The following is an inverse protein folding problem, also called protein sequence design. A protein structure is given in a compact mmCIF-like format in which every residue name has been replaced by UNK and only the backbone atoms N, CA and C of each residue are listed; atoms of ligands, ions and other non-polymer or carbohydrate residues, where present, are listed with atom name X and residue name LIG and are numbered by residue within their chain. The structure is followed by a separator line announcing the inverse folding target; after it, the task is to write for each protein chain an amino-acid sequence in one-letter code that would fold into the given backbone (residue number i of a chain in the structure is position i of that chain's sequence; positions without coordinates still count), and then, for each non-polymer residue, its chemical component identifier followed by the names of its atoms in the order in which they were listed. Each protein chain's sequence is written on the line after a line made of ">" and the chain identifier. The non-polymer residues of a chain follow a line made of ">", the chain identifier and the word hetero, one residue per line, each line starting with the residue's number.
data_IF_487126023239
#
_entry.id   IF_487126023239
#
_cell.length_a   1.000
_cell.length_b   1.000
_cell.length_c   1.000
_cell.angle_alpha   90.00
_cell.angle_beta   90.00
_cell.angle_gamma   90.00
#
_symmetry.space_group_name_H-M   'P 1'
#
loop_
_entity.id
_entity.type
_entity.pdbx_description
1 polymer ?
#
# COMPACT_ATOMS: atom_id res chain seq x y z
N UNK A 1 -18.64 -0.33 -3.47
CA UNK A 1 -17.61 0.45 -5.02
C UNK A 1 -17.98 1.64 -4.73
N UNK A 2 -16.36 2.28 -5.46
CA UNK A 2 -16.63 3.88 -5.63
C UNK A 2 -17.14 3.62 -6.96
N UNK A 3 -18.62 4.01 -7.74
CA UNK A 3 -18.32 4.57 -9.09
C UNK A 3 -17.30 5.75 -9.54
N UNK A 4 -17.08 4.85 -11.14
CA UNK A 4 -15.76 5.54 -11.99
C UNK A 4 -14.75 4.77 -11.58
N UNK A 5 -14.27 4.26 -10.57
CA UNK A 5 -13.04 3.88 -10.11
C UNK A 5 -12.83 2.43 -9.87
N UNK A 6 -11.35 2.10 -10.34
CA UNK A 6 -10.77 1.08 -10.69
C UNK A 6 -9.40 0.82 -10.49
N UNK A 7 -9.27 -0.25 -10.09
CA UNK A 7 -7.48 -0.70 -9.61
C UNK A 7 -6.91 -1.73 -10.83
N UNK A 8 -5.89 -1.77 -11.39
CA UNK A 8 -5.20 -2.43 -11.57
C UNK A 8 -3.66 -2.61 -10.92
N UNK A 9 -3.52 -4.17 -11.48
CA UNK A 9 -2.25 -4.31 -10.09
C UNK A 9 -1.24 -5.22 -11.62
N UNK A 10 -0.17 -4.76 -11.62
CA UNK A 10 1.13 -5.08 -12.14
C UNK A 10 2.04 -5.61 -11.53
N UNK A 11 2.80 -7.01 -11.89
CA UNK A 11 3.81 -7.67 -11.19
C UNK A 11 5.11 -7.92 -11.28
N UNK A 12 5.95 -7.49 -11.39
CA UNK A 12 7.00 -8.02 -11.76
C UNK A 12 7.95 -8.93 -10.98
N UNK A 13 8.24 -10.54 -11.48
CA UNK A 13 8.82 -10.89 -10.82
C UNK A 13 10.53 -11.40 -10.68
N UNK A 14 11.25 -11.04 -9.80
CA UNK A 14 12.47 -11.11 -9.92
C UNK A 14 12.92 -12.36 -8.80
N UNK A 15 14.34 -12.64 -8.65
CA UNK A 15 14.50 -13.88 -7.83
C UNK A 15 14.56 -13.53 -6.81
N UNK A 16 14.84 -12.51 -6.33
CA UNK A 16 14.43 -12.58 -4.59
C UNK A 16 13.56 -11.80 -4.42
N UNK A 17 12.22 -11.20 -4.91
CA UNK A 17 11.47 -10.51 -4.65
C UNK A 17 10.50 -10.23 -6.01
N UNK A 18 9.15 -10.29 -5.80
CA UNK A 18 8.04 -9.64 -6.50
C UNK A 18 7.66 -8.30 -6.40
N UNK A 19 8.23 -7.38 -7.46
CA UNK A 19 7.49 -5.72 -7.01
C UNK A 19 5.97 -5.83 -7.50
N UNK A 20 5.27 -5.00 -6.76
CA UNK A 20 3.80 -4.75 -7.40
C UNK A 20 3.22 -3.23 -7.41
N UNK A 21 2.87 -3.24 -8.51
CA UNK A 21 2.53 -1.41 -8.91
C UNK A 21 0.84 -1.90 -8.65
N UNK A 22 0.05 -0.95 -7.89
CA UNK A 22 -1.30 -0.96 -8.03
C UNK A 22 -1.58 0.16 -8.55
N UNK A 23 -2.18 0.52 -9.43
CA UNK A 23 -2.82 2.13 -9.94
C UNK A 23 -3.88 1.92 -9.72
N UNK A 24 -4.60 3.18 -8.94
CA UNK A 24 -6.43 3.54 -9.19
C UNK A 24 -6.34 4.39 -10.35
N UNK A 25 -7.74 3.98 -11.56
CA UNK A 25 -7.85 4.62 -12.49
C UNK A 25 -9.36 5.21 -11.82
N UNK A 26 -9.52 6.52 -12.68
CA UNK A 26 -10.92 6.99 -12.62
C UNK A 26 -11.37 6.97 -14.11
N UNK A 27 -12.51 6.75 -14.21
CA UNK A 27 -13.27 6.80 -15.84
C UNK A 27 -14.37 7.82 -15.85
N UNK A 28 -14.30 8.65 -16.26
CA UNK A 28 -15.59 9.92 -16.78
C UNK A 28 -16.35 9.30 -17.45
N UNK A 29 -17.77 10.35 -17.33
CA UNK A 29 -18.68 9.80 -18.02
C UNK A 29 -18.95 9.95 -20.06
N UNK A 30 -17.79 10.32 -20.34
CA UNK A 30 -16.87 10.09 -21.65
C UNK A 30 -15.75 9.19 -22.05
N UNK A 31 -16.02 8.07 -21.08
CA UNK A 31 -14.84 6.91 -21.08
C UNK A 31 -13.32 7.65 -20.97
N UNK A 32 -13.25 9.05 -21.04
CA UNK A 32 -11.93 9.17 -20.89
C UNK A 32 -11.42 8.90 -19.41
N UNK A 33 -9.87 8.16 -19.33
CA UNK A 33 -9.53 7.29 -18.00
C UNK A 33 -8.05 8.39 -17.75
N UNK A 34 -7.86 8.46 -16.60
CA UNK A 34 -6.93 9.14 -15.69
C UNK A 34 -6.29 8.41 -14.82
N UNK A 35 -5.03 7.99 -14.37
CA UNK A 35 -4.44 7.94 -13.23
C UNK A 35 -5.11 8.87 -12.11
N UNK A 36 -5.37 8.21 -10.99
CA UNK A 36 -5.60 9.20 -9.73
C UNK A 36 -5.06 8.71 -8.06
N UNK A 37 -4.04 7.58 -8.55
CA UNK A 37 -4.03 7.14 -7.27
C UNK A 37 -3.02 5.87 -7.13
N UNK A 38 -2.24 5.52 -6.78
CA UNK A 38 -1.09 4.42 -7.03
C UNK A 38 -0.57 3.63 -5.42
N UNK A 39 -0.06 2.86 -5.45
CA UNK A 39 0.50 2.09 -4.17
C UNK A 39 1.41 1.07 -4.49
N UNK A 40 2.79 0.95 -4.28
CA UNK A 40 4.02 0.25 -4.51
C UNK A 40 4.33 -0.91 -3.62
N UNK A 41 4.42 -1.81 -3.82
CA UNK A 41 5.09 -3.11 -3.08
C UNK A 41 5.72 -3.90 -3.35
N UNK A 42 6.85 -4.52 -2.50
CA UNK A 42 7.72 -5.46 -3.09
C UNK A 42 7.29 -6.25 -1.93
N UNK A 43 6.93 -7.67 -2.33
CA UNK A 43 7.01 -8.99 -1.28
C UNK A 43 8.09 -9.82 -1.98
N UNK A 44 9.06 -10.51 -0.66
CA UNK A 44 10.38 -10.49 -0.49
C UNK A 44 10.64 -12.03 -0.55
N UNK A 45 10.80 -12.73 -1.54
CA UNK A 45 10.64 -14.85 -1.28
C UNK A 45 11.88 -15.04 -0.59
N UNK A 46 12.95 -14.37 -0.76
CA UNK A 46 14.34 -15.11 -0.14
C UNK A 46 14.96 -13.72 0.91
N UNK A 47 15.60 -14.01 1.46
CA UNK A 47 16.81 -14.19 2.34
C UNK A 47 15.95 -12.99 3.78
N UNK A 48 16.12 -12.03 4.59
CA UNK A 48 16.29 -11.46 5.58
C UNK A 48 14.73 -11.12 5.96
N UNK A 49 14.48 -10.36 4.67
CA UNK A 49 13.13 -10.48 4.81
C UNK A 49 11.85 -11.20 3.95
N UNK A 50 12.27 -12.49 4.15
CA UNK A 50 11.59 -13.38 3.65
C UNK A 50 10.20 -13.07 4.28
N UNK A 51 8.67 -13.45 3.10
CA UNK A 51 7.69 -13.69 4.07
C UNK A 51 7.15 -12.19 4.65
N UNK A 52 7.78 -11.11 4.22
CA UNK A 52 7.35 -9.76 4.36
C UNK A 52 6.77 -9.24 2.79
N UNK A 53 6.11 -8.14 3.34
CA UNK A 53 5.75 -7.40 1.67
C UNK A 53 6.05 -5.80 2.54
N UNK A 54 6.60 -5.26 1.80
CA UNK A 54 7.02 -3.62 2.12
C UNK A 54 6.54 -2.60 0.80
N UNK A 55 5.61 -2.03 1.48
CA UNK A 55 4.68 -0.88 1.06
C UNK A 55 5.19 0.53 1.06
N UNK A 56 4.90 1.19 0.02
CA UNK A 56 6.18 2.89 -0.20
C UNK A 56 4.85 3.02 -1.36
N UNK A 57 5.12 4.65 -1.25
CA UNK A 57 4.25 5.17 -2.33
C UNK A 57 2.79 5.52 -2.21
N UNK A 58 2.10 5.16 -1.47
CA UNK A 58 0.74 5.41 -1.30
C UNK A 58 0.37 7.02 -1.62
N UNK A 59 -0.57 7.08 -2.84
CA UNK A 59 -0.59 8.97 -2.87
C UNK A 59 -2.24 8.08 -3.49
N UNK A 60 -3.08 9.36 -3.29
CA UNK A 60 -3.90 9.78 -4.37
C UNK A 60 -4.10 11.00 -5.26
N UNK A 61 -4.54 11.32 -5.85
CA UNK A 61 -5.05 12.74 -6.24
C UNK A 61 -5.22 13.55 -5.61
N UNK A 62 -5.28 14.79 -5.15
CA UNK A 62 -5.92 15.51 -4.29
C UNK A 62 -7.36 15.94 -4.75
N UNK A 63 -7.25 15.85 -5.85
CA UNK A 63 -8.93 16.32 -6.41
C UNK A 63 -9.70 15.04 -6.09
N UNK A 64 -9.38 13.41 -6.24
CA UNK A 64 -10.15 12.48 -5.78
C UNK A 64 -9.73 12.48 -4.42
N UNK A 65 -9.45 12.75 -3.35
CA UNK A 65 -9.45 12.31 -1.91
C UNK A 65 -10.67 12.35 -1.26
N UNK A 66 -10.54 12.22 0.09
CA UNK A 66 -11.94 11.76 1.26
C UNK A 66 -12.70 11.20 0.07
N UNK A 67 -12.72 10.10 -0.82
CA UNK A 67 -13.49 8.92 -1.60
C UNK A 67 -13.65 7.55 -1.02
N UNK A 68 -12.29 7.67 -0.03
CA UNK A 68 -12.04 6.30 0.84
C UNK A 68 -11.00 5.34 -0.51
N UNK A 69 -10.48 6.27 -1.20
CA UNK A 69 -9.68 5.82 -2.26
C UNK A 69 -8.31 5.04 -1.37
N UNK A 70 -7.70 5.53 -1.15
CA UNK A 70 -6.71 5.10 -0.29
C UNK A 70 -6.26 3.85 0.30
N UNK A 71 -7.64 4.10 1.22
CA UNK A 71 -7.69 2.94 1.64
C UNK A 71 -8.17 1.12 0.61
N UNK A 72 -8.68 1.41 -0.48
CA UNK A 72 -8.83 0.81 -1.66
C UNK A 72 -7.98 0.04 -1.83
N UNK A 73 -6.83 1.15 -2.10
CA UNK A 73 -5.70 0.64 -2.25
C UNK A 73 -4.93 -0.35 -1.24
N UNK A 74 -4.92 0.48 -0.23
CA UNK A 74 -4.25 -0.54 0.53
C UNK A 74 -4.92 -2.10 0.62
N UNK A 75 -6.42 -1.70 0.74
CA UNK A 75 -6.63 -3.44 0.74
C UNK A 75 -6.32 -4.18 -0.56
N UNK A 76 -5.98 -3.82 -1.58
CA UNK A 76 -5.28 -3.75 -2.79
C UNK A 76 -4.09 -4.71 -2.33
N UNK A 77 -3.51 -3.70 -1.81
CA UNK A 77 -1.94 -4.11 -1.94
C UNK A 77 -1.86 -5.39 -0.47
N UNK A 78 -2.79 -5.03 0.46
CA UNK A 78 -2.81 -6.60 1.50
C UNK A 78 -3.16 -7.99 0.85
N UNK A 79 -4.53 -7.44 0.04
CA UNK A 79 -4.84 -8.57 -0.49
C UNK A 79 -3.73 -9.63 -1.61
N UNK A 80 -2.65 -8.54 -2.56
CA UNK A 80 -1.54 -9.01 -3.11
C UNK A 80 -0.79 -9.64 -2.24
N UNK A 81 -0.21 -8.56 -1.52
CA UNK A 81 0.68 -9.22 -0.48
C UNK A 81 0.40 -10.69 0.05
N UNK A 82 -0.84 -10.87 0.40
CA UNK A 82 -0.78 -12.19 1.12
C UNK A 82 -0.97 -13.37 0.33
N UNK A 83 -1.53 -13.12 -1.27
CA UNK A 83 -2.09 -13.77 -2.10
C UNK A 83 -0.57 -14.45 -2.78
N UNK A 84 0.59 -13.44 -2.63
CA UNK A 84 1.83 -13.35 -3.32
C UNK A 84 2.91 -14.27 -1.71
N UNK A 85 2.34 -14.73 -1.06
CA UNK A 85 2.67 -15.37 0.11
C UNK A 85 3.56 -14.69 1.31
N UNK A 86 3.19 -13.15 1.45
CA UNK A 86 3.32 -12.65 2.80
C UNK A 86 2.70 -13.05 3.79
N UNK A 87 3.30 -12.75 4.77
CA UNK A 87 2.86 -12.81 5.97
C UNK A 87 2.24 -11.78 7.20
N UNK A 88 3.20 -10.79 6.59
CA UNK A 88 3.45 -9.28 7.34
C UNK A 88 3.48 -8.32 6.30
N UNK A 89 2.65 -6.74 6.70
CA UNK A 89 2.82 -5.91 5.43
C UNK A 89 3.97 -5.17 6.22
N UNK A 90 4.88 -3.96 5.72
CA UNK A 90 5.48 -3.16 6.83
C UNK A 90 5.49 -1.64 5.77
N UNK A 91 5.67 -0.79 6.55
CA UNK A 91 5.99 0.38 5.86
C UNK A 91 6.72 1.15 6.55
N UNK A 92 7.31 2.54 6.14
CA UNK A 92 8.79 3.11 6.76
C UNK A 92 7.71 4.57 6.85
N UNK A 93 7.53 5.31 7.84
CA UNK A 93 6.81 6.60 8.14
C UNK A 93 7.96 7.85 9.07
N UNK A 94 8.14 8.91 7.91
CA UNK A 94 9.13 9.84 8.05
C UNK A 94 8.67 10.38 9.41
N UNK A 95 9.14 10.87 10.41
CA UNK A 95 8.92 12.28 11.60
C UNK A 95 8.46 13.60 11.31
N UNK A 96 9.84 13.50 10.25
CA UNK A 96 10.11 15.03 9.59
C UNK A 96 8.64 15.26 8.35
N UNK A 97 8.41 14.59 7.28
CA UNK A 97 7.71 14.87 6.33
C UNK A 97 6.19 14.48 6.59
N UNK A 98 5.91 13.99 7.42
CA UNK A 98 4.67 13.46 7.82
C UNK A 98 3.45 13.66 8.81
N UNK A 99 2.48 14.29 8.93
CA UNK A 99 2.13 14.28 9.99
C UNK A 99 1.46 13.30 10.73
N UNK A 100 1.60 13.52 12.30
CA UNK A 100 0.91 12.34 12.88
C UNK A 100 0.03 11.73 12.41
N UNK A 101 -0.91 12.58 11.97
CA UNK A 101 -2.43 11.77 12.01
C UNK A 101 -2.15 10.76 10.92
N UNK A 102 -1.47 10.98 10.30
CA UNK A 102 -0.58 9.76 9.32
C UNK A 102 -0.81 7.63 9.78
N UNK A 103 -0.30 8.13 11.44
CA UNK A 103 0.54 7.23 11.86
C UNK A 103 -1.15 6.73 12.46
N UNK A 104 -1.72 7.52 12.88
CA UNK A 104 -3.10 7.18 13.69
C UNK A 104 -3.97 6.20 12.01
N UNK A 105 -4.39 6.98 11.18
CA UNK A 105 -4.54 6.43 9.71
C UNK A 105 -4.19 5.33 9.53
N UNK A 106 -3.22 4.81 9.74
CA UNK A 106 -2.00 3.62 9.46
C UNK A 106 -2.27 2.41 10.51
N UNK A 107 -2.38 3.40 12.06
CA UNK A 107 -3.26 2.46 13.04
C UNK A 107 -4.36 1.54 12.77
N UNK A 108 -5.48 2.64 12.39
CA UNK A 108 -6.77 1.84 12.36
C UNK A 108 -6.59 1.01 11.06
N UNK A 109 -5.92 0.80 10.28
CA UNK A 109 -5.55 -0.34 9.10
C UNK A 109 -4.83 -1.36 9.54
N UNK A 110 -4.83 -1.53 10.71
CA UNK A 110 -3.83 -2.55 11.27
C UNK A 110 -2.58 -2.56 11.95
N UNK A 111 -2.04 -1.70 11.29
CA UNK A 111 -0.65 -1.57 11.68
C UNK A 111 0.19 -0.59 13.06
N UNK A 112 0.79 -1.43 13.56
CA UNK A 112 1.62 -1.11 15.08
C UNK A 112 2.96 -0.66 14.80
N UNK A 113 3.43 0.64 15.44
CA UNK A 113 4.76 0.90 15.49
C UNK A 113 5.98 -0.17 16.25
N UNK A 114 6.76 -0.05 15.21
CA UNK A 114 7.39 -1.63 15.90
C UNK A 114 9.01 -0.86 16.27
N UNK A 115 9.28 0.04 15.84
CA UNK A 115 10.38 0.78 16.47
C UNK A 115 10.88 2.26 15.80
N UNK A 116 11.51 2.80 16.61
CA UNK A 116 12.03 4.30 16.30
C UNK A 116 13.56 4.76 15.70
N UNK A 117 13.71 5.13 15.04
CA UNK A 117 15.06 5.77 14.31
C UNK A 117 15.40 6.35 13.62
N UNK A 118 16.26 6.95 13.38
CA UNK A 118 16.66 8.33 12.69
C UNK A 118 15.80 8.90 11.90
N UNK A 119 14.50 9.59 12.52
CA UNK A 119 13.39 10.28 12.03
C UNK A 119 12.38 9.27 11.43
N UNK A 120 12.13 8.34 11.82
CA UNK A 120 11.58 6.87 11.38
C UNK A 120 10.82 6.11 11.98
N UNK A 121 9.82 5.68 12.19
CA UNK A 121 8.95 4.91 12.63
C UNK A 121 8.77 3.89 11.46
N UNK A 122 9.42 2.52 11.53
CA UNK A 122 8.61 1.38 11.48
C UNK A 122 7.55 0.87 11.55
N UNK A 123 6.40 0.88 11.01
CA UNK A 123 5.16 -0.18 11.33
C UNK A 123 4.68 -1.14 10.62
N UNK A 124 4.11 -2.39 10.85
CA UNK A 124 4.24 -3.56 10.65
C UNK A 124 2.78 -3.91 10.94
N UNK A 125 1.86 -4.73 10.27
CA UNK A 125 0.64 -5.11 9.89
C UNK A 125 0.81 -6.82 9.75
N UNK A 126 0.44 -7.54 10.04
CA UNK A 126 -0.22 -9.31 10.05
C UNK A 126 -0.86 -9.30 9.14
N UNK A 127 -0.48 -10.32 8.29
CA UNK A 127 -1.71 -10.74 7.19
C UNK A 127 -2.37 -11.86 7.40
N UNK A 128 -3.63 -11.62 8.19
CA UNK A 128 -4.25 -13.17 8.83
C UNK A 128 -5.28 -13.74 7.61
N UNK A 129 -5.44 -15.30 8.12
CA UNK A 129 -5.82 -16.05 7.09
C UNK A 129 -7.46 -16.03 7.33
N UNK A 130 -8.00 -14.72 8.21
CA UNK A 130 -9.52 -14.61 8.79
C UNK A 130 -10.26 -13.80 7.22
#
# INVERSE_FOLDING_TARGET
>A
MTEGYYTETYITEWKDKDNVIISMWFMNERDDVEQVGVVELAVYKHGEHEGEALVWNLYVDKEHRHKGLARMLMDEAHKTAKHLGAKVTALEWSLKESPYWVVEWYSRLGYDEKEFGNGYALMKRPLTNK
#
